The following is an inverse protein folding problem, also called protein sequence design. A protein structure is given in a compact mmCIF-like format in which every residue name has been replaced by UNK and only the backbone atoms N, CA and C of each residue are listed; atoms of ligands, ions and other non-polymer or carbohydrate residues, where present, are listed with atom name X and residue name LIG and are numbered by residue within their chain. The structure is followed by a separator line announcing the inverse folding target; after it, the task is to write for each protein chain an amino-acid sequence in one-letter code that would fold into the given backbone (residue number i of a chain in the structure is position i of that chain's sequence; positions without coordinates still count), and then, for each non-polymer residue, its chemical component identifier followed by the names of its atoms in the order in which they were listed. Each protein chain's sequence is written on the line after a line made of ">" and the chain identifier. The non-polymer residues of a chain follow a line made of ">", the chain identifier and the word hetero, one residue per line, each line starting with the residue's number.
data_IF_497615568256
#
_entry.id   IF_497615568256
#
_cell.length_a   1.000
_cell.length_b   1.000
_cell.length_c   1.000
_cell.angle_alpha   90.00
_cell.angle_beta   90.00
_cell.angle_gamma   90.00
#
_symmetry.space_group_name_H-M   'P 1'
#
loop_
_entity.id
_entity.type
_entity.pdbx_description
1 polymer ?
#
# COMPACT_ATOMS: atom_id res chain seq x y z
N UNK A 1 1.46 14.50 -1.48
CA UNK A 1 0.18 13.77 -2.30
C UNK A 1 1.05 12.33 -2.79
N UNK A 2 0.17 11.33 -2.46
CA UNK A 2 0.43 10.14 -2.77
C UNK A 2 0.49 9.85 -4.20
N UNK A 3 1.32 8.79 -4.62
CA UNK A 3 1.08 8.20 -6.30
C UNK A 3 0.34 7.21 -6.56
N UNK A 4 -0.54 7.31 -7.68
CA UNK A 4 -1.42 6.80 -7.94
C UNK A 4 -1.17 5.42 -9.09
N UNK A 5 -0.84 4.32 -8.55
CA UNK A 5 -0.79 3.25 -9.42
C UNK A 5 -2.12 2.83 -10.53
N UNK A 6 -1.38 2.70 -11.43
CA UNK A 6 -2.38 2.16 -12.57
C UNK A 6 -1.51 0.74 -13.26
N UNK A 7 -2.38 -0.21 -13.37
CA UNK A 7 -1.60 -1.65 -13.92
C UNK A 7 -0.32 -1.13 -14.62
N UNK A 8 0.11 -0.60 -15.46
CA UNK A 8 1.29 -0.50 -15.54
C UNK A 8 2.62 -0.19 -15.05
N UNK A 9 2.19 0.79 -14.21
CA UNK A 9 3.32 1.25 -13.33
C UNK A 9 3.34 0.15 -12.07
N UNK A 10 1.86 -0.48 -11.39
CA UNK A 10 1.96 -1.52 -10.85
C UNK A 10 3.26 -2.47 -11.23
N UNK A 11 3.04 -2.97 -12.47
CA UNK A 11 4.07 -4.00 -13.20
C UNK A 11 5.25 -2.98 -12.58
N UNK A 12 5.97 -2.33 -12.88
CA UNK A 12 7.10 -1.73 -13.36
C UNK A 12 7.97 -1.51 -12.42
N UNK A 13 6.60 -1.27 -11.03
CA UNK A 13 7.21 -0.59 -9.50
C UNK A 13 7.04 -1.63 -8.45
N UNK A 14 6.32 -2.55 -8.66
CA UNK A 14 5.94 -3.13 -7.66
C UNK A 14 5.94 -4.96 -8.00
N UNK A 15 5.20 -5.04 -8.94
CA UNK A 15 5.70 -6.66 -8.89
C UNK A 15 5.29 -7.19 -10.63
N UNK A 16 6.49 -7.41 -11.73
CA UNK A 16 6.03 -7.48 -12.84
C UNK A 16 5.59 -8.99 -13.21
N UNK A 17 4.31 -9.62 -13.36
CA UNK A 17 3.84 -10.69 -13.23
C UNK A 17 3.18 -10.88 -14.44
N UNK A 18 3.85 -10.40 -15.59
CA UNK A 18 3.88 -10.55 -17.25
C UNK A 18 4.98 -11.59 -17.12
N UNK A 19 6.42 -11.07 -16.13
CA UNK A 19 7.37 -11.57 -16.42
C UNK A 19 8.01 -12.82 -15.24
N UNK A 20 6.65 -12.62 -13.98
CA UNK A 20 7.77 -13.72 -13.16
C UNK A 20 6.05 -14.15 -12.43
N UNK A 21 6.72 -15.60 -12.35
CA UNK A 21 5.32 -16.39 -12.00
C UNK A 21 5.19 -16.06 -10.39
N UNK A 22 6.44 -16.48 -9.84
CA UNK A 22 5.94 -16.44 -8.37
C UNK A 22 6.47 -14.45 -7.45
N UNK A 23 5.86 -14.09 -6.33
CA UNK A 23 5.97 -13.07 -6.63
C UNK A 23 7.81 -12.19 -6.04
N UNK A 24 7.66 -11.46 -7.00
CA UNK A 24 8.85 -10.57 -7.02
C UNK A 24 8.89 -9.25 -6.74
N UNK A 25 8.95 -8.61 -5.46
CA UNK A 25 9.09 -7.32 -5.70
C UNK A 25 9.89 -6.47 -5.98
N UNK A 26 9.63 -5.49 -7.41
CA UNK A 26 10.62 -4.27 -8.03
C UNK A 26 11.45 -3.38 -7.43
N UNK A 27 10.61 -3.23 -5.98
CA UNK A 27 11.36 -1.76 -5.80
C UNK A 27 12.11 -2.12 -4.68
N UNK A 28 13.08 -0.91 -4.50
CA UNK A 28 14.26 -0.85 -3.40
C UNK A 28 13.84 -0.42 -2.04
N UNK A 29 12.59 0.08 -1.97
CA UNK A 29 11.96 0.46 -0.47
C UNK A 29 10.71 -0.11 -0.07
N UNK A 30 10.41 -0.11 1.09
CA UNK A 30 8.78 -1.37 1.11
C UNK A 30 8.13 -0.14 1.02
N UNK A 31 6.61 -1.03 0.79
CA UNK A 31 5.73 0.06 0.45
C UNK A 31 4.66 -0.61 1.23
N UNK A 32 3.65 0.55 1.33
CA UNK A 32 2.11 0.27 1.39
C UNK A 32 1.02 0.62 -0.15
N UNK A 33 0.16 -0.23 -0.41
CA UNK A 33 -0.81 -0.06 -1.32
C UNK A 33 -2.39 0.37 -0.90
N UNK A 34 -2.70 1.62 -1.01
CA UNK A 34 -4.25 1.81 -0.41
C UNK A 34 -4.97 1.45 -1.83
N UNK A 35 -5.96 0.90 -1.70
CA UNK A 35 -6.82 0.01 -2.80
C UNK A 35 -8.29 0.82 -1.80
N UNK A 36 -9.06 1.73 -2.74
CA UNK A 36 -10.05 3.02 -2.25
C UNK A 36 -10.94 3.12 -3.81
N UNK A 37 -12.07 3.70 -3.05
CA UNK A 37 -12.93 4.44 -3.94
C UNK A 37 -13.48 5.76 -3.55
N UNK A 38 -13.70 6.79 -4.44
CA UNK A 38 -14.15 8.01 -4.24
C UNK A 38 -15.32 7.97 -3.15
N UNK A 39 -16.34 7.55 -3.32
CA UNK A 39 -17.63 7.14 -3.04
C UNK A 39 -17.31 6.36 -1.33
N UNK A 40 -16.36 5.67 -1.00
CA UNK A 40 -16.32 4.87 0.20
C UNK A 40 -15.69 5.74 1.38
N UNK A 41 -16.80 6.04 2.31
CA UNK A 41 -16.61 6.88 3.33
C UNK A 41 -15.00 6.20 4.74
N UNK A 42 -14.97 5.23 5.00
CA UNK A 42 -13.92 5.06 5.28
C UNK A 42 -12.93 4.97 4.89
N UNK A 43 -12.70 5.10 3.48
CA UNK A 43 -11.36 5.54 2.89
C UNK A 43 -11.19 6.60 2.90
N UNK A 44 -12.07 7.48 3.31
CA UNK A 44 -11.78 9.13 3.53
C UNK A 44 -11.18 9.30 4.73
N UNK A 45 -11.44 8.32 5.49
CA UNK A 45 -11.00 8.46 6.72
C UNK A 45 -9.52 7.90 7.09
N UNK A 46 -9.23 7.20 6.41
CA UNK A 46 -7.48 6.81 6.26
C UNK A 46 -7.00 7.70 5.26
N UNK A 47 -7.51 8.79 4.44
CA UNK A 47 -7.00 8.99 3.23
C UNK A 47 -5.37 9.57 4.17
N UNK A 48 -6.12 10.99 5.23
CA UNK A 48 -4.90 11.92 5.93
C UNK A 48 -4.22 10.93 6.75
N UNK A 49 -4.27 9.91 7.21
CA UNK A 49 -3.88 8.78 7.78
C UNK A 49 -2.48 8.58 7.21
N UNK A 50 -2.59 8.33 5.62
CA UNK A 50 -2.17 7.55 5.11
C UNK A 50 -0.68 8.72 4.28
N UNK A 51 -1.35 10.06 4.51
CA UNK A 51 -0.60 10.94 4.07
C UNK A 51 0.66 11.47 5.16
N UNK A 52 0.04 11.67 6.46
CA UNK A 52 0.82 11.65 7.28
C UNK A 52 1.85 10.68 7.78
N UNK A 53 1.29 9.40 7.27
CA UNK A 53 2.36 8.14 7.62
C UNK A 53 3.59 8.56 6.50
N UNK A 54 3.55 8.73 5.64
CA UNK A 54 4.25 9.18 4.42
C UNK A 54 5.28 10.36 4.83
N UNK A 55 4.59 11.34 5.26
CA UNK A 55 5.79 12.32 5.82
C UNK A 55 6.42 12.22 6.70
N UNK A 56 5.94 11.60 7.68
CA UNK A 56 6.45 10.68 9.04
C UNK A 56 7.67 9.84 8.46
N UNK A 57 7.84 9.07 7.78
CA UNK A 57 8.56 8.13 7.36
C UNK A 57 9.45 8.35 6.53
N UNK A 58 9.12 9.48 5.57
CA UNK A 58 9.79 9.84 4.59
C UNK A 58 10.47 8.80 3.41
N UNK A 59 11.77 8.50 3.25
CA UNK A 59 12.44 7.99 2.50
C UNK A 59 12.06 6.68 2.61
N UNK A 60 11.90 6.13 3.76
CA UNK A 60 11.95 4.96 4.28
C UNK A 60 10.95 4.24 3.93
N UNK A 61 9.49 4.65 3.43
CA UNK A 61 8.03 4.11 3.25
C UNK A 61 7.61 4.70 1.81
N UNK A 62 7.25 4.01 1.10
CA UNK A 62 6.58 4.55 -0.34
C UNK A 62 5.02 4.14 -0.27
N UNK A 63 4.36 4.99 0.09
CA UNK A 63 2.82 4.70 -0.07
C UNK A 63 2.10 4.94 -1.30
N UNK A 64 1.43 4.12 -2.09
CA UNK A 64 0.73 4.14 -2.83
C UNK A 64 -0.79 4.04 -3.37
N UNK A 65 -1.10 4.68 -4.01
CA UNK A 65 -3.16 4.80 -3.77
C UNK A 65 -3.38 3.68 -5.29
N UNK A 66 -4.50 3.04 -5.10
CA UNK A 66 -5.48 2.54 -6.54
C UNK A 66 -6.88 2.58 -6.25
N UNK A 67 -7.13 3.83 -7.02
CA UNK A 67 -8.35 3.55 -7.36
C UNK A 67 -9.30 1.93 -7.66
N UNK A 68 -9.87 1.53 -7.26
CA UNK A 68 -10.57 0.36 -7.39
C UNK A 68 -11.70 0.36 -8.38
N UNK A 69 -12.60 1.31 -8.76
CA UNK A 69 -13.20 1.71 -9.74
C UNK A 69 -12.40 1.66 -11.43
N UNK A 70 -11.28 2.48 -10.97
CA UNK A 70 -10.32 3.03 -12.66
C UNK A 70 -10.05 1.77 -12.86
N UNK A 71 -9.00 1.10 -11.67
CA UNK A 71 -7.87 -0.30 -11.83
C UNK A 71 -8.59 -1.08 -11.51
N UNK A 72 -9.52 -1.74 -12.20
CA UNK A 72 -10.51 -3.03 -11.95
C UNK A 72 -9.94 -3.95 -11.83
N UNK A 73 -8.81 -4.01 -12.87
CA UNK A 73 -8.37 -5.58 -13.58
C UNK A 73 -7.52 -5.65 -12.54
N UNK A 74 -6.68 -4.28 -11.92
CA UNK A 74 -5.82 -4.89 -10.29
C UNK A 74 -6.09 -5.18 -9.52
N UNK A 75 -7.71 -4.42 -9.30
CA UNK A 75 -8.25 -4.59 -7.87
C UNK A 75 -8.63 -6.37 -7.82
N UNK A 76 -9.00 -6.56 -9.25
CA UNK A 76 -9.29 -8.26 -9.33
C UNK A 76 -8.11 -8.97 -8.72
N UNK A 77 -6.93 -9.04 -9.55
CA UNK A 77 -5.55 -9.40 -9.29
C UNK A 77 -5.37 -9.98 -7.81
N UNK A 78 -5.81 -8.81 -6.71
CA UNK A 78 -5.67 -8.85 -5.38
C UNK A 78 -7.14 -9.62 -4.49
N UNK A 79 -8.03 -9.38 -5.50
CA UNK A 79 -9.07 -10.28 -5.24
C UNK A 79 -9.80 -9.30 -3.67
N UNK A 80 -9.60 -7.68 -4.29
CA UNK A 80 -10.37 -6.87 -3.52
C UNK A 80 -12.10 -6.91 -3.32
N UNK A 81 -12.25 -7.30 -1.97
CA UNK A 81 -14.06 -7.44 -2.05
C UNK A 81 -14.57 -6.42 -1.32
N UNK A 82 -13.47 -5.71 0.00
CA UNK A 82 -14.21 -5.14 0.65
C UNK A 82 -12.65 -3.43 0.89
N UNK A 83 -13.33 -2.81 1.20
CA UNK A 83 -12.49 -1.26 1.01
C UNK A 83 -12.55 -0.54 2.15
N UNK A 84 -11.98 0.30 2.41
CA UNK A 84 -10.16 0.13 2.05
C UNK A 84 -9.60 -1.06 2.51
N UNK A 85 -8.86 -0.97 1.84
CA UNK A 85 -7.68 -2.65 1.73
C UNK A 85 -6.25 -2.35 1.62
N UNK A 86 -5.23 -2.34 2.43
CA UNK A 86 -3.91 -2.01 2.70
C UNK A 86 -2.77 -3.48 2.72
N UNK A 87 -2.14 -3.20 1.08
CA UNK A 87 -0.92 -3.92 1.04
C UNK A 87 0.09 -3.70 1.47
N UNK A 88 0.51 -4.66 2.91
CA UNK A 88 1.76 -4.36 2.76
C UNK A 88 2.81 -5.12 1.95
N UNK A 89 4.23 -4.17 1.56
CA UNK A 89 4.92 -5.48 0.94
C UNK A 89 6.38 -5.19 0.87
N UNK A 90 6.89 -5.59 2.35
CA UNK A 90 8.47 -6.09 1.95
C UNK A 90 9.23 -5.82 1.30
N UNK A 91 10.65 -5.84 1.34
CA UNK A 91 11.14 -6.08 0.33
C UNK A 91 11.96 -7.59 0.19
N UNK A 92 11.26 -8.47 1.11
CA UNK A 92 11.72 -9.75 0.95
C UNK A 92 10.40 -10.53 1.39
N UNK A 93 10.22 -11.49 0.81
CA UNK A 93 8.96 -12.30 1.22
C UNK A 93 7.53 -11.88 1.34
N UNK A 94 6.26 -12.27 1.45
CA UNK A 94 4.89 -12.30 0.66
C UNK A 94 4.66 -11.16 1.00
N UNK A 95 3.48 -10.39 0.24
CA UNK A 95 2.88 -8.98 1.07
C UNK A 95 2.21 -9.77 2.25
N UNK A 96 1.48 -8.63 2.51
CA UNK A 96 0.45 -8.81 3.60
C UNK A 96 -0.74 -8.01 3.40
N UNK A 97 -2.26 -8.39 3.69
CA UNK A 97 -3.58 -7.40 3.24
C UNK A 97 -4.03 -7.37 4.71
N UNK A 98 -4.27 -6.35 4.95
CA UNK A 98 -5.05 -5.63 6.22
C UNK A 98 -6.30 -4.76 5.61
N UNK A 99 -7.64 -5.11 6.27
CA UNK A 99 -8.86 -4.63 5.69
C UNK A 99 -9.43 -3.90 6.47
N UNK A 100 -9.95 -2.58 6.41
CA UNK A 100 -10.64 -1.24 6.70
C UNK A 100 -10.11 -0.14 7.58
N UNK A 101 -11.00 0.61 8.07
CA UNK A 101 -10.35 1.60 8.40
C UNK A 101 -9.38 1.84 10.12
N UNK A 102 -8.66 1.31 10.12
CA UNK A 102 -7.71 1.42 11.30
C UNK A 102 -7.00 2.42 11.57
N UNK A 103 -7.05 2.22 12.81
CA UNK A 103 -6.30 3.32 13.75
C UNK A 103 -4.70 3.44 13.12
N UNK A 104 -4.13 5.10 13.02
CA UNK A 104 -2.86 4.99 12.43
C UNK A 104 -2.01 4.19 13.23
N UNK A 105 -1.91 3.83 14.53
CA UNK A 105 -1.17 2.91 15.69
C UNK A 105 -1.35 1.93 15.17
N UNK A 106 -2.20 1.71 14.65
CA UNK A 106 -2.11 -0.26 13.80
C UNK A 106 -0.95 0.06 12.82
N UNK A 107 -1.10 1.02 11.87
CA UNK A 107 -0.74 1.39 10.89
C UNK A 107 0.95 0.98 11.19
N UNK A 108 1.19 1.85 11.96
CA UNK A 108 2.49 1.86 12.61
C UNK A 108 2.96 0.89 13.06
N UNK A 109 2.42 -0.04 13.65
CA UNK A 109 2.88 -1.47 13.99
C UNK A 109 2.81 -2.02 13.15
N UNK A 110 1.95 -2.27 12.30
CA UNK A 110 2.22 -3.24 11.13
C UNK A 110 3.42 -3.00 9.98
N UNK A 111 3.94 -1.77 10.04
CA UNK A 111 4.75 -1.31 8.87
C UNK A 111 6.21 -1.89 9.68
N UNK A 112 6.21 -1.76 11.65
CA UNK A 112 7.01 -2.13 11.50
C UNK A 112 7.45 -3.55 11.99
N UNK A 113 6.22 -4.30 12.24
CA UNK A 113 6.15 -5.86 12.19
C UNK A 113 6.15 -6.79 10.89
N UNK A 114 5.74 -5.95 9.96
CA UNK A 114 5.65 -6.89 8.27
C UNK A 114 6.85 -5.67 7.37
N UNK A 115 6.81 -4.72 7.33
CA UNK A 115 7.70 -4.00 7.10
C UNK A 115 9.61 -3.85 7.14
N UNK A 116 9.31 -4.26 8.75
CA UNK A 116 10.60 -3.86 9.28
C UNK A 116 10.95 -2.18 9.17
N UNK A 117 10.17 -1.56 8.74
CA UNK A 117 10.74 -0.12 9.25
C UNK A 117 9.94 0.35 10.20
N UNK A 118 10.94 0.68 11.29
CA UNK A 118 10.79 1.33 12.78
C UNK A 118 10.45 3.25 11.92
N UNK A 119 9.44 3.72 13.00
CA UNK A 119 8.87 4.70 12.87
C UNK A 119 10.38 6.14 13.36
N UNK A 120 10.36 6.72 12.18
CA UNK A 120 11.65 7.17 13.00
C UNK A 120 11.47 8.36 13.80
N UNK A 121 12.67 8.78 14.82
CA UNK A 121 12.87 9.58 15.69
C UNK A 121 12.97 10.59 15.88
N UNK A 122 11.57 11.25 15.75
CA UNK A 122 11.77 12.95 15.21
C UNK A 122 11.63 13.62 16.88
N UNK A 123 12.82 13.94 16.95
CA UNK A 123 12.97 14.55 17.93
C UNK A 123 13.58 16.35 17.22
#
# INVERSE_FOLDING_TARGET
>A
MLEHLTLETFKEKVFNFDLNKDWKYEGTTPCMIDFYADWCGPCKMVAPILEDLQKEYGENLVIYKVDTEDQRELSALFGIQSIPSLLFVPLQGQPQMAMGALPKSTFEKAIEEVLNVKKPNIN
#
